data_IF_180973284060
#
_entry.id   IF_180973284060
#
_cell.length_a   1.000
_cell.length_b   1.000
_cell.length_c   1.000
_cell.angle_alpha   90.00
_cell.angle_beta   90.00
_cell.angle_gamma   90.00
#
_symmetry.space_group_name_H-M   'P 1'
#
loop_
_entity.id
_entity.type
_entity.pdbx_description
1 polymer ?
#
# COMPACT_ATOMS: atom_id res chain seq x y z
N UNK A 1 16.65 -3.85 -5.33
CA UNK A 1 16.79 -4.86 -6.29
C UNK A 1 15.47 -4.81 -6.32
N UNK A 2 14.93 -4.38 -8.06
CA UNK A 2 13.65 -4.95 -8.28
C UNK A 2 13.47 -6.23 -9.02
N UNK A 3 12.45 -6.89 -8.66
CA UNK A 3 12.08 -8.42 -9.01
C UNK A 3 10.79 -8.33 -9.70
N UNK A 4 10.82 -9.40 -10.69
CA UNK A 4 9.30 -9.74 -11.64
C UNK A 4 8.74 -10.94 -11.15
N UNK A 5 9.37 -11.24 -9.74
CA UNK A 5 8.21 -12.94 -8.98
C UNK A 5 9.09 -13.00 -7.68
N UNK A 6 8.08 -13.49 -6.99
CA UNK A 6 8.93 -13.33 -5.44
C UNK A 6 9.62 -14.55 -5.57
N UNK A 7 10.09 -15.50 -6.19
CA UNK A 7 11.08 -16.13 -6.21
C UNK A 7 12.69 -15.65 -6.08
N UNK A 8 12.29 -14.49 -6.88
CA UNK A 8 14.02 -13.86 -6.89
C UNK A 8 13.83 -12.76 -5.85
N UNK A 9 13.31 -12.99 -5.15
CA UNK A 9 13.41 -11.66 -3.88
C UNK A 9 14.74 -12.19 -3.37
N UNK A 10 15.03 -11.91 -2.46
CA UNK A 10 16.07 -12.34 -1.62
C UNK A 10 15.15 -13.21 -0.37
N UNK A 11 15.42 -14.18 0.03
CA UNK A 11 14.83 -14.92 1.15
C UNK A 11 15.41 -13.86 2.42
N UNK A 12 14.70 -13.13 3.18
CA UNK A 12 14.94 -12.74 4.22
C UNK A 12 15.05 -14.05 5.22
N UNK A 13 16.38 -14.10 5.21
CA UNK A 13 16.85 -14.62 6.49
C UNK A 13 16.54 -14.29 7.64
N UNK A 14 15.39 -14.28 8.19
CA UNK A 14 15.43 -13.93 9.58
C UNK A 14 15.13 -15.11 10.84
N UNK A 15 16.31 -15.01 11.30
CA UNK A 15 16.22 -16.14 12.53
C UNK A 15 15.28 -15.94 13.09
N UNK A 16 14.49 -14.56 13.51
CA UNK A 16 13.59 -14.28 14.69
C UNK A 16 11.81 -14.95 13.61
N UNK A 17 11.66 -15.51 14.34
CA UNK A 17 10.01 -16.13 14.48
C UNK A 17 9.28 -15.09 13.79
N UNK A 18 8.87 -14.82 12.31
CA UNK A 18 8.08 -13.58 12.03
C UNK A 18 6.54 -13.72 12.67
N UNK A 19 6.51 -12.39 13.30
CA UNK A 19 4.89 -12.05 14.05
C UNK A 19 3.85 -12.23 12.50
N UNK A 20 4.30 -12.00 11.44
CA UNK A 20 3.62 -11.83 9.93
C UNK A 20 3.67 -11.56 8.91
N UNK A 21 3.12 -11.82 7.92
CA UNK A 21 3.81 -10.85 6.68
C UNK A 21 3.16 -10.14 5.94
N UNK A 22 3.57 -9.14 5.53
CA UNK A 22 2.79 -8.04 5.03
C UNK A 22 3.13 -7.88 3.40
N UNK A 23 2.45 -7.86 2.56
CA UNK A 23 2.13 -6.95 1.45
C UNK A 23 1.50 -5.76 1.29
N UNK A 24 3.34 -5.07 1.10
CA UNK A 24 3.24 -3.46 0.64
C UNK A 24 2.80 -2.92 -0.47
N UNK A 25 2.03 -2.42 -0.60
CA UNK A 25 2.06 -1.49 -1.96
C UNK A 25 2.17 0.02 -2.60
N UNK A 26 3.00 0.30 -2.97
CA UNK A 26 3.70 1.52 -3.91
C UNK A 26 3.65 2.26 -4.78
N UNK A 27 3.59 3.54 -4.51
CA UNK A 27 3.88 3.99 -5.81
C UNK A 27 4.96 3.57 -6.85
N UNK A 28 5.08 3.28 -8.02
CA UNK A 28 6.22 3.30 -8.70
C UNK A 28 6.82 4.47 -9.45
N UNK A 29 5.92 5.62 -9.09
CA UNK A 29 6.50 7.00 -9.76
C UNK A 29 7.74 7.37 -8.66
N UNK A 30 7.26 7.51 -7.18
CA UNK A 30 8.22 7.45 -6.05
C UNK A 30 9.51 6.37 -5.88
N UNK A 31 9.47 5.45 -6.49
CA UNK A 31 10.47 4.35 -6.52
C UNK A 31 11.51 4.35 -7.63
N UNK A 32 10.58 4.97 -9.10
CA UNK A 32 12.08 5.77 -10.18
C UNK A 32 12.01 6.56 -10.12
N UNK A 33 11.58 7.68 -9.39
CA UNK A 33 12.12 8.84 -8.99
C UNK A 33 13.56 8.92 -7.78
N UNK A 34 13.79 7.67 -7.27
CA UNK A 34 14.77 8.04 -6.14
C UNK A 34 14.10 8.19 -4.53
N UNK A 35 12.53 8.53 -4.92
CA UNK A 35 12.16 9.17 -3.82
C UNK A 35 11.55 8.66 -2.74
N UNK A 36 12.50 7.50 -1.83
CA UNK A 36 11.63 6.34 -1.02
C UNK A 36 11.99 6.76 0.37
N UNK A 37 12.08 7.24 0.92
CA UNK A 37 12.72 7.73 2.37
C UNK A 37 11.02 7.24 3.33
N UNK A 38 10.21 7.42 2.69
CA UNK A 38 9.12 7.83 3.52
C UNK A 38 8.46 5.97 3.56
N UNK A 39 8.60 5.53 2.25
CA UNK A 39 9.14 4.07 2.02
C UNK A 39 9.09 3.22 3.01
N UNK A 40 10.67 3.64 3.04
CA UNK A 40 11.78 3.13 3.75
C UNK A 40 11.43 3.12 5.19
N UNK A 41 11.33 4.09 5.79
CA UNK A 41 10.43 4.20 7.11
C UNK A 41 9.92 3.32 7.65
N UNK A 42 8.41 3.73 6.67
CA UNK A 42 7.19 2.41 7.57
C UNK A 42 7.62 1.06 7.10
N UNK A 43 9.18 0.77 5.94
CA UNK A 43 8.99 -1.17 6.77
C UNK A 43 9.78 -0.94 7.41
N UNK A 44 10.65 -0.04 7.55
CA UNK A 44 11.75 -0.42 8.95
C UNK A 44 11.23 -0.40 10.29
N UNK A 45 9.81 0.30 10.23
CA UNK A 45 8.85 0.13 11.52
C UNK A 45 8.17 -1.13 11.75
N UNK A 46 7.61 -1.24 10.31
CA UNK A 46 7.12 -2.27 10.35
C UNK A 46 8.24 -4.04 10.80
N UNK A 47 8.80 -3.96 10.26
CA UNK A 47 10.25 -4.56 10.74
C UNK A 47 10.72 -4.81 12.06
N UNK A 48 11.12 -3.79 12.70
CA UNK A 48 10.96 -3.25 13.94
C UNK A 48 10.07 -4.13 14.93
N UNK A 49 8.67 -4.39 14.69
CA UNK A 49 7.58 -4.84 15.15
C UNK A 49 7.38 -6.44 14.89
N UNK A 50 8.74 -6.65 14.26
CA UNK A 50 8.56 -8.68 13.59
C UNK A 50 7.49 -8.63 12.42
N UNK A 51 7.38 -7.91 11.95
CA UNK A 51 6.70 -8.21 10.53
C UNK A 51 7.74 -8.42 9.69
N UNK A 52 7.33 -9.38 8.45
CA UNK A 52 7.99 -9.64 7.14
C UNK A 52 7.16 -8.76 6.28
N UNK A 53 8.33 -7.84 5.66
CA UNK A 53 7.28 -6.96 4.28
C UNK A 53 7.89 -7.65 3.04
N UNK A 54 6.74 -7.41 2.14
CA UNK A 54 6.42 -7.78 0.69
C UNK A 54 6.34 -6.64 0.43
N UNK A 55 7.80 -5.50 -0.27
CA UNK A 55 7.34 -4.07 -0.77
C UNK A 55 6.56 -4.86 -2.53
N UNK A 56 5.84 -4.28 -2.97
CA UNK A 56 5.47 -4.11 -4.43
C UNK A 56 4.94 -2.70 -4.86
N UNK A 57 4.73 -3.00 -6.28
CA UNK A 57 4.49 -2.06 -6.99
C UNK A 57 3.39 -2.15 -8.04
N UNK A 58 2.81 -1.83 -8.78
CA UNK A 58 1.73 -1.91 -9.94
C UNK A 58 2.75 -1.55 -11.20
N UNK A 59 3.15 -1.78 -12.53
CA UNK A 59 3.66 -1.19 -13.45
C UNK A 59 2.61 0.10 -13.51
N UNK A 60 1.22 -0.08 -14.25
CA UNK A 60 0.28 0.80 -14.40
C UNK A 60 -0.39 1.02 -13.16
N UNK A 61 -2.05 1.26 -13.14
CA UNK A 61 -2.89 1.67 -12.15
C UNK A 61 -3.88 0.79 -11.50
N UNK A 62 -3.75 -0.59 -12.29
CA UNK A 62 -4.27 -1.94 -11.83
C UNK A 62 -3.09 -2.98 -10.73
N UNK A 63 -3.01 -3.22 -9.60
CA UNK A 63 -2.52 -3.89 -8.70
C UNK A 63 -2.30 -5.26 -9.17
N UNK A 64 -3.45 -5.74 -9.25
CA UNK A 64 -3.45 -7.51 -9.93
C UNK A 64 -2.80 -8.31 -10.12
N UNK A 65 -1.59 -7.75 -11.47
CA UNK A 65 -0.76 -8.55 -11.67
C UNK A 65 0.53 -8.47 -10.75
N UNK A 66 0.37 -7.21 -9.77
CA UNK A 66 1.63 -7.58 -8.99
C UNK A 66 0.93 -8.21 -7.64
N UNK A 67 0.18 -8.28 -7.29
CA UNK A 67 -0.75 -9.19 -6.21
C UNK A 67 -0.44 -10.39 -6.45
N UNK A 68 -1.10 -11.12 -7.86
CA UNK A 68 -0.71 -12.27 -8.31
C UNK A 68 0.64 -13.05 -8.17
N UNK A 69 1.54 -11.88 -8.85
CA UNK A 69 2.92 -12.38 -8.92
C UNK A 69 3.52 -12.92 -7.65
N UNK A 70 3.44 -11.49 -6.74
CA UNK A 70 4.34 -11.51 -5.33
C UNK A 70 3.51 -11.77 -4.08
N UNK A 71 2.14 -11.53 -3.96
CA UNK A 71 1.24 -11.92 -2.84
C UNK A 71 0.59 -12.97 -2.97
N UNK A 72 0.33 -13.85 -3.57
CA UNK A 72 0.27 -15.31 -4.18
C UNK A 72 0.98 -16.40 -4.52
N UNK A 73 0.50 -17.59 -4.04
CA UNK A 73 1.32 -18.72 -4.25
C UNK A 73 0.15 -19.79 -5.02
N UNK A 74 0.03 -19.92 -6.41
CA UNK A 74 -1.28 -20.73 -7.22
C UNK A 74 -2.99 -20.01 -6.15
N UNK A 75 -3.26 -20.55 -5.75
CA UNK A 75 -4.93 -19.97 -5.17
C UNK A 75 -4.46 -19.19 -3.64
N UNK A 76 -3.84 -19.57 -3.36
CA UNK A 76 -3.20 -18.96 -1.55
C UNK A 76 -2.42 -18.25 -1.29
N UNK A 77 -3.10 -17.16 -0.46
CA UNK A 77 -2.27 -16.06 -0.37
C UNK A 77 -1.33 -15.93 0.55
N UNK A 78 -0.04 -15.46 0.06
CA UNK A 78 1.35 -15.40 0.58
C UNK A 78 1.72 -14.42 1.53
N UNK A 79 0.74 -14.01 2.25
CA UNK A 79 0.51 -12.65 3.14
C UNK A 79 -0.11 -12.59 4.39
N UNK A 80 -0.56 -12.23 5.38
CA UNK A 80 -1.77 -12.39 6.50
C UNK A 80 -2.26 -10.68 6.26
N UNK A 81 -1.45 -10.14 5.65
CA UNK A 81 -2.20 -8.36 5.15
C UNK A 81 -1.39 -7.71 4.26
N UNK A 82 -2.31 -6.74 3.50
CA UNK A 82 -2.24 -6.20 2.52
C UNK A 82 -2.60 -4.49 3.32
N UNK A 83 -1.10 -3.29 2.92
CA UNK A 83 -1.21 -2.40 3.79
C UNK A 83 -1.09 -1.82 1.54
N UNK A 84 -1.69 -0.72 1.82
CA UNK A 84 -1.64 0.04 0.54
C UNK A 84 -1.53 2.17 0.82
N UNK A 85 0.09 2.12 0.40
CA UNK A 85 0.62 3.53 0.53
C UNK A 85 -0.07 4.19 -0.82
N UNK A 86 -0.76 3.56 -1.71
CA UNK A 86 -0.78 4.14 -2.96
C UNK A 86 -1.83 5.50 -2.90
N UNK A 87 -2.99 5.16 -1.68
CA UNK A 87 -3.62 6.81 -1.16
C UNK A 87 -4.90 6.43 -2.88
N UNK A 88 -4.91 5.35 -3.57
CA UNK A 88 -5.69 5.10 -4.54
C UNK A 88 -6.46 4.00 -4.43
N UNK A 89 -7.56 3.59 -5.78
CA UNK A 89 -8.07 2.52 -5.88
C UNK A 89 -6.66 1.54 -6.30
N UNK A 90 -7.09 0.15 -5.58
CA UNK A 90 -6.51 -1.41 -6.07
C UNK A 90 -6.14 -1.50 -7.29
N UNK A 91 -7.47 -1.08 -7.72
CA UNK A 91 -7.66 -1.28 -9.41
C UNK A 91 -8.37 -0.39 -10.33
N UNK A 92 -7.35 0.96 -10.45
CA UNK A 92 -7.68 2.56 -11.64
C UNK A 92 -6.99 3.18 -10.69
N UNK A 93 -7.60 4.44 -11.11
CA UNK A 93 -6.45 5.88 -10.13
C UNK A 93 -7.26 6.48 -9.47
N UNK A 94 -7.24 8.00 -9.88
CA UNK A 94 -7.74 9.01 -9.39
C UNK A 94 -9.63 9.34 -10.12
N UNK A 95 -8.70 9.02 -11.62
CA UNK A 95 -9.99 9.41 -11.94
C UNK A 95 -11.17 8.32 -12.42
N UNK A 96 -10.67 7.32 -12.13
CA UNK A 96 -11.62 5.68 -12.83
C UNK A 96 -10.99 4.61 -11.82
N UNK A 97 -11.91 4.13 -11.07
CA UNK A 97 -11.79 3.07 -10.47
C UNK A 97 -12.98 1.91 -10.30
N UNK A 98 -12.72 0.49 -10.32
CA UNK A 98 -13.07 -0.54 -10.43
C UNK A 98 -13.15 -1.51 -9.40
N UNK A 99 -14.21 -1.15 -8.11
CA UNK A 99 -14.28 -1.41 -6.99
C UNK A 99 -14.92 -2.96 -7.13
N UNK A 100 -15.40 -3.29 -8.04
CA UNK A 100 -15.89 -4.70 -8.44
C UNK A 100 -14.48 -5.56 -8.38
N UNK A 101 -13.94 -5.21 -9.22
CA UNK A 101 -12.31 -6.34 -9.59
C UNK A 101 -11.65 -5.79 -8.85
N UNK A 102 -11.65 -5.03 -7.99
CA UNK A 102 -10.99 -4.63 -6.17
C UNK A 102 -11.39 -5.71 -5.20
N UNK A 103 -12.99 -5.39 -5.08
CA UNK A 103 -13.22 -6.86 -3.93
C UNK A 103 -13.01 -8.20 -4.45
N UNK A 104 -13.49 -8.66 -5.99
CA UNK A 104 -12.69 -9.88 -6.56
C UNK A 104 -11.55 -9.90 -6.05
N UNK A 105 -10.59 -9.35 -6.16
CA UNK A 105 -9.16 -10.25 -5.72
C UNK A 105 -8.67 -9.98 -4.05
N UNK A 106 -9.53 -8.90 -3.35
CA UNK A 106 -9.30 -9.41 -2.29
C UNK A 106 -10.21 -10.38 -1.47
N UNK A 107 -11.42 -10.62 -2.15
CA UNK A 107 -12.26 -11.68 -1.47
C UNK A 107 -11.51 -13.11 -1.58
N UNK A 108 -10.39 -13.09 -2.75
CA UNK A 108 -9.98 -13.96 -3.23
C UNK A 108 -8.29 -14.04 -2.33
N UNK A 109 -7.83 -13.04 -1.87
CA UNK A 109 -7.05 -12.85 -0.90
C UNK A 109 -7.67 -13.45 0.66
N UNK A 110 -8.27 -12.91 0.81
CA UNK A 110 -9.27 -13.06 2.21
C UNK A 110 -8.28 -13.02 3.87
N UNK A 111 -7.53 -11.94 3.19
CA UNK A 111 -6.94 -10.96 4.20
C UNK A 111 -7.23 -9.60 4.53
N UNK A 112 -6.47 -9.14 5.46
CA UNK A 112 -6.70 -7.60 5.92
C UNK A 112 -6.44 -6.76 5.18
N UNK A 113 -7.07 -5.74 4.20
CA UNK A 113 -6.57 -4.54 3.58
C UNK A 113 -6.88 -3.12 4.05
N UNK A 114 -5.59 -2.48 4.44
CA UNK A 114 -5.77 -1.31 4.76
C UNK A 114 -4.80 -0.15 3.85
N UNK A 115 -5.57 0.73 3.89
CA UNK A 115 -5.00 1.75 2.92
C UNK A 115 -4.57 2.97 4.26
N UNK A 116 -3.11 3.31 3.56
CA UNK A 116 -2.51 4.47 4.12
C UNK A 116 -2.17 5.93 3.05
N UNK A 117 -2.11 7.04 3.43
CA UNK A 117 -1.92 7.38 2.43
C UNK A 117 -1.16 8.98 2.80
N UNK A 118 -0.18 9.67 1.96
CA UNK A 118 0.75 10.69 1.96
C UNK A 118 -0.48 11.93 1.91
N UNK A 119 -0.09 13.20 2.37
CA UNK A 119 -0.33 14.38 2.38
C UNK A 119 0.26 14.68 1.00
N UNK A 120 -0.98 15.17 -0.38
CA UNK A 120 -0.34 15.49 -1.28
C UNK A 120 -0.67 17.05 -1.61
N UNK A 121 -1.73 17.03 -1.53
CA UNK A 121 -2.48 18.47 -1.64
C UNK A 121 -2.56 19.94 -0.74
N UNK A 122 -1.72 19.18 0.56
CA UNK A 122 -1.61 19.63 1.71
C UNK A 122 0.22 19.53 2.52
N UNK A 123 0.44 21.01 2.88
CA UNK A 123 1.85 20.06 4.33
C UNK A 123 1.31 19.53 5.46
N UNK A 124 2.17 18.78 6.06
CA UNK A 124 1.91 18.10 7.29
C UNK A 124 1.61 19.25 8.29
N UNK A 125 2.56 20.41 8.03
CA UNK A 125 1.88 21.60 9.03
C UNK A 125 0.88 22.42 8.86
N UNK A 126 0.50 22.28 7.87
CA UNK A 126 -1.08 22.95 7.50
C UNK A 126 -2.03 22.49 7.90
N UNK A 127 -1.94 20.75 7.57
CA UNK A 127 -2.94 19.41 7.82
C UNK A 127 -3.09 19.40 9.54
N UNK A 128 -1.93 19.80 10.39
CA UNK A 128 -1.74 19.35 12.01
C UNK A 128 -2.40 20.80 12.57
N UNK A 129 -2.62 22.18 12.01
CA UNK A 129 -3.37 23.66 12.08
C UNK A 129 -4.68 23.11 11.75
N UNK A 130 -4.94 22.22 10.91
CA UNK A 130 -6.55 22.75 10.05
C UNK A 130 -7.25 22.17 11.38
N UNK A 131 -8.50 22.60 11.74
CA UNK A 131 -10.03 22.23 12.28
C UNK A 131 -10.40 21.56 11.20
N UNK A 132 -9.97 21.54 9.71
CA UNK A 132 -11.12 20.67 9.01
C UNK A 132 -10.38 19.15 8.91
N UNK A 133 -9.19 18.89 8.88
CA UNK A 133 -8.42 17.74 8.73
C UNK A 133 -7.81 18.14 7.37
N UNK A 134 -8.59 16.52 6.38
CA UNK A 134 -8.17 16.38 5.07
C UNK A 134 -9.14 17.44 4.32
N UNK A 135 -8.40 17.75 3.16
CA UNK A 135 -8.83 18.26 2.31
C UNK A 135 -9.85 17.12 1.49
N UNK A 136 -11.30 17.78 1.15
CA UNK A 136 -12.70 17.19 0.16
C UNK A 136 -11.24 16.51 -0.61
N UNK A 137 -11.05 16.80 -1.34
CA UNK A 137 -10.03 16.03 -3.02
C UNK A 137 -9.50 14.54 -2.23
N UNK A 138 -8.77 15.08 -0.68
CA UNK A 138 -8.21 13.96 -0.31
C UNK A 138 -9.15 13.11 0.40
N UNK A 139 -10.01 13.16 1.02
CA UNK A 139 -11.34 12.45 1.66
C UNK A 139 -11.40 11.78 0.86
N UNK A 140 -12.33 12.32 -0.58
CA UNK A 140 -12.70 11.47 -2.00
C UNK A 140 -11.48 10.59 -2.44
N UNK A 141 -10.20 11.14 -2.98
CA UNK A 141 -9.25 9.65 -3.46
C UNK A 141 -8.78 9.33 -2.76
N UNK A 142 -8.22 9.41 -1.51
CA UNK A 142 -7.54 8.74 -0.36
C UNK A 142 -8.33 8.04 0.64
N UNK A 143 -9.68 8.36 0.60
CA UNK A 143 -10.19 7.76 1.63
C UNK A 143 -11.14 6.60 1.21
N UNK A 144 -12.26 7.67 0.38
CA UNK A 144 -13.63 6.96 0.12
C UNK A 144 -13.45 5.69 -1.01
N UNK A 145 -12.46 6.46 -1.97
CA UNK A 145 -12.29 5.40 -3.41
C UNK A 145 -11.88 4.11 -2.70
N UNK A 146 -10.64 4.41 -1.77
CA UNK A 146 -10.17 2.90 -1.09
C UNK A 146 -10.73 2.05 -0.65
N UNK A 147 -12.07 2.97 0.55
CA UNK A 147 -13.08 2.03 1.16
C UNK A 147 -13.79 1.60 0.31
N UNK A 148 -13.81 1.91 -0.72
CA UNK A 148 -15.58 1.04 -2.24
C UNK A 148 -14.24 -0.18 -2.17
N UNK A 149 -12.97 0.02 -2.67
CA UNK A 149 -12.68 -1.48 -3.03
C UNK A 149 -12.42 -2.22 -1.35
N UNK A 150 -13.10 -1.72 -0.78
CA UNK A 150 -12.53 -2.92 0.52
C UNK A 150 -11.82 -2.51 1.74
N UNK A 151 -11.33 -1.19 1.49
CA UNK A 151 -10.08 -0.79 2.72
C UNK A 151 -10.47 -0.52 3.84
N UNK A 152 -10.06 -0.72 4.93
CA UNK A 152 -10.13 -0.36 6.34
C UNK A 152 -8.86 0.68 7.12
N UNK A 153 -9.56 1.68 7.95
CA UNK A 153 -8.68 2.13 8.80
C UNK A 153 -7.37 3.22 8.25
N UNK A 154 -8.34 4.23 7.21
CA UNK A 154 -7.60 4.56 6.30
C UNK A 154 -6.90 5.81 7.63
N UNK A 155 -5.78 5.95 7.04
CA UNK A 155 -4.26 6.71 7.99
C UNK A 155 -3.63 7.62 6.84
N UNK A 156 -2.65 8.87 7.97
CA UNK A 156 -2.05 9.47 7.20
C UNK A 156 -0.70 9.00 7.56
N UNK A 157 -0.06 8.41 6.92
CA UNK A 157 1.38 7.96 7.27
C UNK A 157 2.91 9.02 6.97
N UNK A 158 2.38 10.21 6.20
CA UNK A 158 3.40 10.78 5.84
C UNK A 158 2.84 12.21 4.87
N UNK A 159 4.00 13.18 4.32
CA UNK A 159 3.36 14.07 3.73
C UNK A 159 4.53 14.87 3.39
N UNK A 160 4.00 15.73 2.26
CA UNK A 160 5.15 17.01 1.68
C UNK A 160 5.19 17.97 3.42
N UNK A 161 6.48 18.12 3.39
CA UNK A 161 7.22 19.34 4.34
C UNK A 161 6.51 20.62 4.13
N UNK A 162 6.27 21.49 5.38
CA UNK A 162 6.04 22.88 5.14
C UNK A 162 7.01 23.54 4.99
#
# INVERSE_FOLDING_TARGET
MVSEELRDLPKLVSDQKSRGRVGLLLLRSYILAGNTLHYDSVIAAMEAQGLQVVPIFAVGLDARPAIDAFLMDGDECAVDAVVSLTGFSLVGGPAYNDAKAAEEVLSKMDVPYLAAHPLEFQTLSDWGKSDQGLMPVENTLMIAIPELDGATNPMVFGGRAG
#
